data_IF_368694473461
#
_entry.id   IF_368694473461
#
_cell.length_a   1.000
_cell.length_b   1.000
_cell.length_c   1.000
_cell.angle_alpha   90.00
_cell.angle_beta   90.00
_cell.angle_gamma   90.00
#
_symmetry.space_group_name_H-M   'P 1'
#
loop_
_entity.id
_entity.type
_entity.pdbx_description
1 polymer ?
#
# COMPACT_ATOMS: atom_id res chain seq x y z
N UNK A 1 -2.19 4.11 4.23
CA UNK A 1 -1.57 5.21 4.38
C UNK A 1 -0.04 4.07 3.91
N UNK A 2 0.88 4.39 2.85
CA UNK A 2 2.13 3.78 2.73
C UNK A 2 3.37 4.78 3.49
N UNK A 3 3.12 4.85 4.94
CA UNK A 3 4.11 5.90 5.78
C UNK A 3 5.03 6.06 5.82
N UNK A 4 5.96 4.66 5.06
CA UNK A 4 7.05 4.60 4.61
C UNK A 4 7.99 5.32 3.61
N UNK A 5 9.09 5.99 4.34
CA UNK A 5 9.71 6.50 3.64
C UNK A 5 10.93 6.67 4.03
N UNK A 6 11.82 7.13 3.48
CA UNK A 6 13.65 6.99 3.83
C UNK A 6 13.55 8.61 4.05
N UNK A 7 13.85 9.27 5.28
CA UNK A 7 14.00 9.96 5.52
C UNK A 7 15.75 9.93 5.59
N UNK A 8 16.23 10.90 4.59
CA UNK A 8 17.51 11.52 5.31
C UNK A 8 18.03 12.53 5.97
N UNK A 9 19.25 11.72 7.09
CA UNK A 9 19.15 12.71 8.35
C UNK A 9 20.74 13.44 8.01
N UNK A 10 20.60 14.84 8.58
CA UNK A 10 21.60 15.90 7.95
C UNK A 10 21.30 16.86 7.09
N UNK A 11 23.03 17.17 6.15
CA UNK A 11 22.14 18.25 5.18
C UNK A 11 21.70 17.30 4.18
N UNK A 12 20.74 17.42 3.64
CA UNK A 12 19.70 17.02 2.67
C UNK A 12 20.99 17.04 1.45
N UNK A 13 22.18 18.16 0.73
CA UNK A 13 22.69 18.09 -0.27
C UNK A 13 23.98 16.61 0.30
N UNK A 14 24.09 16.58 1.34
CA UNK A 14 24.76 15.52 1.50
C UNK A 14 24.41 14.90 2.46
N UNK A 15 23.73 13.69 3.75
CA UNK A 15 23.08 13.27 4.12
C UNK A 15 24.15 12.20 4.38
N UNK A 16 23.82 11.83 5.98
CA UNK A 16 25.38 11.02 6.48
C UNK A 16 25.01 9.98 7.00
N UNK A 17 22.83 9.88 7.23
CA UNK A 17 22.17 8.68 7.89
C UNK A 17 20.85 8.61 6.81
N UNK A 18 20.19 7.88 7.03
CA UNK A 18 18.85 7.23 6.42
C UNK A 18 17.95 6.23 7.41
N UNK A 19 16.67 6.59 7.43
CA UNK A 19 15.45 5.77 7.71
C UNK A 19 15.24 4.07 6.81
N UNK A 20 14.76 3.46 7.17
CA UNK A 20 14.71 2.64 8.64
C UNK A 20 16.31 2.67 9.09
N UNK A 21 16.53 2.75 10.95
CA UNK A 21 17.68 2.90 11.18
C UNK A 21 17.65 2.49 12.82
N UNK A 22 18.96 2.05 13.16
CA UNK A 22 19.25 1.71 14.73
C UNK A 22 19.23 2.97 15.56
N UNK A 23 18.50 2.75 16.63
CA UNK A 23 18.81 3.85 18.53
C UNK A 23 19.71 2.51 18.99
N UNK A 24 21.18 2.82 19.09
CA UNK A 24 21.46 2.01 19.76
C UNK A 24 21.40 2.54 21.55
N UNK A 25 22.05 1.66 22.15
CA UNK A 25 22.10 2.10 23.63
C UNK A 25 23.67 2.11 23.84
N UNK A 26 23.76 2.46 25.08
CA UNK A 26 25.82 2.53 25.38
C UNK A 26 26.51 0.83 25.48
N UNK A 27 25.96 0.33 25.88
CA UNK A 27 26.56 -1.64 25.75
C UNK A 27 26.19 -2.17 24.33
N UNK A 28 25.65 -1.87 23.10
CA UNK A 28 25.06 -1.75 21.99
C UNK A 28 26.72 -1.87 21.00
N UNK A 29 26.89 -2.94 20.54
CA UNK A 29 28.31 -2.85 19.62
C UNK A 29 27.72 -1.16 18.52
N UNK A 30 28.97 -0.88 18.47
CA UNK A 30 29.31 0.27 17.81
C UNK A 30 28.89 0.15 15.86
N UNK A 31 27.65 0.19 15.71
CA UNK A 31 27.21 0.38 14.02
C UNK A 31 27.73 1.18 13.51
N UNK A 32 27.70 1.67 12.20
CA UNK A 32 28.30 2.78 11.38
C UNK A 32 26.84 3.61 11.11
N UNK A 33 27.34 5.12 11.12
CA UNK A 33 26.73 5.43 11.46
C UNK A 33 25.27 6.34 10.54
N UNK A 34 25.38 5.37 9.52
CA UNK A 34 24.53 5.21 8.47
C UNK A 34 23.52 4.76 8.68
N UNK A 35 23.42 3.50 9.60
CA UNK A 35 22.93 2.82 9.90
C UNK A 35 22.26 2.95 11.38
N UNK A 36 22.83 3.24 12.11
CA UNK A 36 22.55 3.82 13.78
C UNK A 36 23.07 5.28 13.81
N UNK A 37 22.05 6.13 13.36
CA UNK A 37 22.17 7.80 13.55
C UNK A 37 22.28 8.12 15.42
N UNK A 38 21.47 7.46 16.25
CA UNK A 38 21.17 7.82 17.26
C UNK A 38 21.51 6.77 18.45
N UNK A 39 22.41 7.57 19.55
CA UNK A 39 22.39 6.87 21.01
C UNK A 39 21.13 7.44 22.13
N UNK A 40 20.62 6.22 22.49
CA UNK A 40 19.61 6.43 23.94
C UNK A 40 20.05 6.39 24.93
N UNK A 41 19.86 6.69 26.07
CA UNK A 41 20.34 7.02 27.31
C UNK A 41 19.17 6.56 28.25
N UNK A 42 18.73 5.71 29.51
CA UNK A 42 17.16 5.69 30.38
C UNK A 42 18.12 5.63 31.78
N UNK A 43 17.84 7.54 32.21
CA UNK A 43 17.84 6.91 33.52
C UNK A 43 17.13 6.87 34.66
N UNK A 44 17.36 6.15 35.39
CA UNK A 44 15.81 5.49 36.30
C UNK A 44 15.84 5.92 38.09
N UNK A 45 17.45 7.07 37.92
CA UNK A 45 17.62 7.19 39.59
C UNK A 45 17.02 7.91 40.49
N UNK A 46 15.70 8.95 38.76
CA UNK A 46 14.60 9.74 39.59
C UNK A 46 13.38 9.05 39.09
N UNK A 47 12.34 9.28 39.95
CA UNK A 47 10.89 8.91 39.00
C UNK A 47 9.73 10.24 38.96
N UNK A 48 9.55 10.41 38.13
CA UNK A 48 9.38 9.57 36.08
C UNK A 48 11.10 9.42 35.92
N UNK A 49 11.62 8.52 35.28
CA UNK A 49 12.70 8.32 34.59
C UNK A 49 12.91 9.24 33.43
N UNK A 50 14.44 9.72 33.20
CA UNK A 50 14.97 10.43 32.07
C UNK A 50 15.10 9.96 31.14
N UNK A 51 14.86 9.71 29.53
CA UNK A 51 15.06 9.39 28.49
C UNK A 51 15.92 10.28 27.53
N UNK A 52 17.16 10.27 27.07
CA UNK A 52 18.09 11.28 26.14
C UNK A 52 18.30 10.33 24.89
N UNK A 53 18.00 11.28 24.24
CA UNK A 53 18.52 11.01 22.56
C UNK A 53 19.26 11.30 22.16
N UNK A 54 20.89 11.05 21.68
CA UNK A 54 21.74 12.10 20.88
C UNK A 54 22.14 11.76 19.52
N UNK A 55 22.24 12.62 18.77
CA UNK A 55 22.48 12.38 17.63
C UNK A 55 24.38 11.85 17.61
N UNK A 56 24.75 11.34 16.60
CA UNK A 56 25.55 10.57 16.23
C UNK A 56 26.64 10.94 15.43
N UNK A 57 26.24 12.31 14.85
CA UNK A 57 26.33 13.08 13.61
C UNK A 57 25.78 14.61 13.63
N UNK A 58 25.94 15.66 12.89
CA UNK A 58 25.40 16.59 12.56
C UNK A 58 24.42 16.67 12.19
N UNK A 59 23.11 16.56 12.70
CA UNK A 59 22.08 16.16 11.87
C UNK A 59 21.00 17.61 11.75
N UNK A 60 21.28 18.12 13.01
CA UNK A 60 20.51 19.82 13.05
C UNK A 60 20.83 20.86 12.37
N UNK A 61 20.15 21.89 12.08
CA UNK A 61 20.68 23.21 11.32
C UNK A 61 21.25 24.26 12.95
N UNK A 62 22.57 24.19 12.64
CA UNK A 62 23.38 24.64 11.15
C UNK A 62 24.48 23.41 10.95
N UNK A 63 24.38 22.06 11.36
CA UNK A 63 25.18 21.01 10.96
C UNK A 63 26.58 21.23 11.40
N UNK A 64 26.75 22.05 12.92
CA UNK A 64 27.96 21.90 13.47
C UNK A 64 27.89 21.10 14.51
N UNK A 65 27.16 20.54 15.42
CA UNK A 65 27.10 19.96 16.42
C UNK A 65 26.37 18.79 16.44
N UNK A 66 26.95 17.78 17.61
CA UNK A 66 26.01 16.87 17.76
C UNK A 66 24.92 17.39 18.60
N UNK A 67 23.79 16.86 18.84
CA UNK A 67 22.56 17.28 19.58
C UNK A 67 22.22 16.09 20.61
N UNK A 68 22.30 16.92 21.88
CA UNK A 68 21.01 16.05 22.60
C UNK A 68 20.17 16.04 22.90
N UNK A 69 18.55 15.63 22.88
CA UNK A 69 17.54 15.32 23.83
C UNK A 69 16.97 14.68 24.73
N UNK A 70 16.16 15.13 25.47
CA UNK A 70 16.08 15.12 26.91
C UNK A 70 14.27 14.61 27.21
N UNK A 71 13.93 13.93 27.51
CA UNK A 71 12.21 14.03 27.72
C UNK A 71 12.34 12.90 29.24
N UNK A 72 11.05 13.24 29.71
CA UNK A 72 10.98 12.23 30.81
C UNK A 72 9.54 11.55 30.62
N UNK A 73 9.98 10.60 31.03
CA UNK A 73 8.59 9.40 30.83
C UNK A 73 7.69 9.97 32.13
N UNK A 74 5.97 9.93 31.25
CA UNK A 74 5.19 10.16 32.25
C UNK A 74 4.98 8.82 33.53
N UNK A 75 3.93 9.32 33.84
CA UNK A 75 3.64 8.10 34.63
C UNK A 75 2.39 7.09 34.13
N UNK A 76 3.23 5.51 33.44
CA UNK A 76 2.30 5.03 32.33
C UNK A 76 1.83 3.85 32.61
N UNK A 77 0.51 3.75 32.88
CA UNK A 77 0.00 2.56 33.08
C UNK A 77 -0.13 1.85 31.89
N UNK A 78 -0.39 0.47 32.34
CA UNK A 78 -0.48 -0.87 31.42
C UNK A 78 -1.82 -0.57 30.12
N UNK A 79 -1.52 -0.05 29.08
CA UNK A 79 -3.11 -0.74 28.17
C UNK A 79 -4.04 -0.93 28.83
N UNK A 80 -4.19 -2.16 29.22
CA UNK A 80 -4.81 -2.51 29.97
C UNK A 80 -6.28 -1.80 31.02
N UNK A 81 -5.21 -0.90 31.08
CA UNK A 81 -6.05 0.06 32.43
C UNK A 81 -6.20 1.46 31.72
N UNK A 82 -6.75 1.57 30.11
CA UNK A 82 -6.79 2.87 29.63
C UNK A 82 -7.84 4.00 30.12
N UNK A 83 -9.32 3.76 30.38
CA UNK A 83 -10.04 4.04 31.44
C UNK A 83 -9.48 4.93 32.19
N UNK A 84 -8.00 4.61 32.85
CA UNK A 84 -7.61 5.75 33.76
C UNK A 84 -6.84 6.37 33.57
N UNK A 85 -6.67 8.31 33.80
CA UNK A 85 -5.67 8.89 34.31
C UNK A 85 -4.45 8.54 34.64
N UNK A 86 -3.46 8.51 34.80
CA UNK A 86 -2.03 8.49 35.54
C UNK A 86 -1.76 10.17 36.09
N UNK A 87 -2.48 11.08 35.40
CA UNK A 87 -2.02 12.29 36.09
C UNK A 87 -1.07 13.53 35.51
N UNK A 88 0.20 12.24 35.05
CA UNK A 88 1.46 12.79 34.53
C UNK A 88 1.66 12.32 33.20
N UNK A 89 1.57 13.48 32.22
CA UNK A 89 2.03 13.41 31.00
C UNK A 89 3.75 13.43 30.85
N UNK A 90 4.08 13.05 29.52
CA UNK A 90 5.82 13.00 29.05
C UNK A 90 5.61 14.70 29.32
N UNK A 91 7.21 14.95 29.55
CA UNK A 91 7.31 15.84 28.91
C UNK A 91 8.80 16.11 28.04
N UNK A 92 8.79 16.31 26.63
CA UNK A 92 9.81 16.72 25.72
C UNK A 92 9.62 17.59 24.71
N UNK A 93 10.45 18.28 23.47
CA UNK A 93 10.48 19.06 22.81
C UNK A 93 10.49 18.34 21.36
N UNK A 94 12.05 18.01 21.35
CA UNK A 94 12.43 17.55 20.18
C UNK A 94 12.46 15.72 20.48
N UNK A 95 12.25 15.31 21.48
CA UNK A 95 12.13 13.63 21.89
C UNK A 95 10.33 13.54 22.61
N UNK A 96 9.57 13.17 21.75
CA UNK A 96 8.12 13.24 22.71
C UNK A 96 8.11 11.58 23.10
N UNK A 97 7.88 11.39 24.31
CA UNK A 97 7.34 9.88 24.92
C UNK A 97 6.19 9.77 24.79
N UNK A 98 5.21 9.06 23.94
CA UNK A 98 3.89 8.98 24.01
C UNK A 98 3.95 7.02 24.27
N UNK A 99 2.26 6.98 25.03
CA UNK A 99 2.16 5.77 25.56
C UNK A 99 0.77 5.41 24.73
N UNK A 100 -0.07 4.23 24.86
CA UNK A 100 -1.28 4.07 24.81
C UNK A 100 -2.09 4.92 25.60
N UNK A 101 -1.96 4.87 27.14
CA UNK A 101 -2.50 5.96 27.43
C UNK A 101 -2.20 7.54 27.28
N UNK A 102 -1.68 8.01 27.03
CA UNK A 102 -1.13 9.22 26.96
C UNK A 102 -1.87 9.41 25.26
N UNK A 103 -2.32 8.62 24.16
CA UNK A 103 -2.89 8.49 22.79
C UNK A 103 -3.97 8.86 23.32
N UNK A 104 -4.70 8.67 24.52
CA UNK A 104 -6.40 8.58 24.85
C UNK A 104 -6.71 9.58 25.94
N UNK A 105 -5.64 9.98 26.64
CA UNK A 105 -6.08 10.78 27.69
C UNK A 105 -5.26 12.52 27.63
N UNK A 106 -4.20 12.77 27.11
CA UNK A 106 -3.27 13.83 26.84
C UNK A 106 -3.63 14.67 25.69
N UNK A 107 -4.57 15.47 26.22
CA UNK A 107 -4.97 16.80 25.29
C UNK A 107 -3.69 17.74 24.94
N UNK A 108 -2.75 17.55 25.35
CA UNK A 108 -2.01 18.17 24.81
C UNK A 108 -1.04 18.20 23.24
N UNK A 109 -1.10 16.76 23.31
CA UNK A 109 -1.24 15.87 21.85
C UNK A 109 -1.73 16.28 20.89
N UNK A 110 -2.78 17.23 21.15
CA UNK A 110 -3.58 17.83 19.92
C UNK A 110 -3.29 18.75 19.51
N UNK A 111 -2.31 19.85 20.47
CA UNK A 111 -2.07 21.13 20.08
C UNK A 111 -0.91 21.39 18.71
N UNK A 112 -0.93 21.98 17.86
CA UNK A 112 -0.41 21.76 16.53
C UNK A 112 0.92 22.46 16.89
N UNK A 113 1.29 23.00 18.37
CA UNK A 113 2.50 23.80 18.45
C UNK A 113 3.64 22.87 18.34
N UNK A 114 3.40 21.28 19.20
CA UNK A 114 4.28 20.06 19.23
C UNK A 114 4.83 19.54 18.20
N UNK A 115 5.93 19.71 17.65
CA UNK A 115 6.83 19.17 16.43
C UNK A 115 7.96 18.51 16.75
N UNK A 116 7.49 17.69 17.39
CA UNK A 116 9.25 16.77 17.69
C UNK A 116 9.72 16.02 16.54
N UNK A 117 11.12 15.73 16.74
CA UNK A 117 11.55 15.05 15.42
C UNK A 117 11.47 13.84 15.62
N UNK A 118 11.56 13.22 17.04
CA UNK A 118 11.53 11.91 17.20
C UNK A 118 9.96 11.23 18.37
N UNK A 119 9.51 10.56 18.13
CA UNK A 119 8.30 10.32 18.60
C UNK A 119 8.27 8.64 19.21
N UNK A 120 8.47 8.40 20.61
CA UNK A 120 8.57 6.91 21.12
C UNK A 120 7.46 6.49 21.43
N UNK A 121 7.19 5.45 20.80
CA UNK A 121 5.79 4.22 21.66
C UNK A 121 6.27 3.83 22.93
N UNK A 122 6.50 4.15 24.20
CA UNK A 122 6.87 3.36 25.05
C UNK A 122 6.40 2.13 25.34
N UNK A 123 5.54 2.00 25.46
CA UNK A 123 4.78 0.81 25.58
C UNK A 123 4.49 0.17 24.41
N UNK A 124 5.42 -0.01 23.09
CA UNK A 124 5.06 -0.73 22.03
C UNK A 124 4.88 -2.63 22.52
N UNK A 125 6.17 -2.71 23.57
CA UNK A 125 5.63 -4.27 24.02
C UNK A 125 4.67 -5.21 24.67
N UNK A 126 4.00 -3.93 25.02
CA UNK A 126 2.75 -4.35 25.62
C UNK A 126 1.69 -4.09 24.58
N UNK A 127 2.25 -3.18 23.82
CA UNK A 127 0.80 -3.44 22.56
C UNK A 127 0.87 -4.37 21.51
N UNK A 128 2.18 -4.73 21.24
CA UNK A 128 1.78 -6.13 20.45
C UNK A 128 1.46 -7.26 20.65
N UNK A 129 0.95 -7.50 22.00
CA UNK A 129 -0.01 -8.68 23.07
C UNK A 129 -1.14 -8.51 22.36
N UNK A 130 -1.23 -7.39 22.25
CA UNK A 130 -2.92 -6.86 22.06
C UNK A 130 -3.46 -6.42 20.58
N UNK A 131 -4.23 -7.43 20.23
CA UNK A 131 -4.92 -7.42 18.84
C UNK A 131 -5.32 -5.77 18.40
N UNK A 132 -4.46 -5.46 17.31
CA UNK A 132 -4.91 -4.24 16.80
C UNK A 132 -4.21 -2.55 17.21
N UNK A 133 -3.96 -2.78 18.41
CA UNK A 133 -3.37 -1.45 19.14
C UNK A 133 -2.62 -1.00 18.60
N UNK A 134 -1.01 -1.70 18.87
CA UNK A 134 -0.27 -1.19 17.81
C UNK A 134 -0.53 -0.26 16.51
N UNK A 135 -0.99 -0.80 15.74
CA UNK A 135 -1.86 -0.16 14.52
C UNK A 135 -2.52 0.79 14.48
N UNK A 136 -3.79 1.01 15.21
CA UNK A 136 -4.19 2.37 15.57
C UNK A 136 -2.92 3.34 16.80
N UNK A 137 -2.15 2.84 17.54
CA UNK A 137 -1.11 3.76 17.95
C UNK A 137 0.05 4.29 17.30
N UNK A 138 0.14 3.58 15.81
CA UNK A 138 0.87 3.87 14.58
C UNK A 138 0.46 5.03 13.62
N UNK A 139 -1.23 4.64 13.76
CA UNK A 139 -1.83 5.32 12.52
C UNK A 139 -1.92 6.81 13.16
N UNK A 140 -2.33 6.44 14.77
CA UNK A 140 -2.89 8.01 15.35
C UNK A 140 -1.55 9.06 15.45
N UNK A 141 -0.41 8.70 15.84
CA UNK A 141 1.12 9.20 15.52
C UNK A 141 1.13 9.82 14.23
N UNK A 142 1.15 8.79 13.65
CA UNK A 142 1.91 9.24 12.30
C UNK A 142 0.42 10.37 11.44
N UNK A 143 -0.67 10.54 11.91
CA UNK A 143 -1.90 11.47 11.60
C UNK A 143 -1.48 12.70 12.23
N UNK A 144 -0.87 12.59 13.50
CA UNK A 144 -0.99 13.73 14.51
C UNK A 144 0.22 14.29 14.07
N UNK A 145 1.03 13.85 13.97
CA UNK A 145 3.19 13.75 13.64
C UNK A 145 3.38 13.48 12.43
N UNK A 146 3.83 14.12 11.37
CA UNK A 146 3.49 13.47 10.25
C UNK A 146 4.95 13.82 9.91
N UNK A 147 5.79 14.07 10.56
CA UNK A 147 7.27 14.78 9.55
C UNK A 147 8.04 13.82 10.89
N UNK A 148 7.78 13.61 11.78
CA UNK A 148 8.58 13.02 13.14
C UNK A 148 8.98 11.37 12.67
N UNK A 149 10.19 11.12 13.12
CA UNK A 149 10.70 10.23 13.56
C UNK A 149 9.95 8.75 14.36
N UNK A 150 9.05 7.88 14.31
CA UNK A 150 8.45 6.75 14.96
C UNK A 150 9.67 5.97 15.61
N UNK A 151 9.87 6.11 16.42
CA UNK A 151 10.35 4.36 17.53
C UNK A 151 9.26 3.84 18.06
N UNK A 152 9.55 2.39 17.83
CA UNK A 152 8.04 1.44 18.79
C UNK A 152 10.14 0.51 19.51
N UNK A 153 10.23 0.70 20.73
CA UNK A 153 11.36 0.03 21.21
C UNK A 153 10.90 -1.14 21.71
N UNK A 154 12.06 -2.41 21.41
CA UNK A 154 12.09 -3.51 22.15
C UNK A 154 11.22 -4.69 21.16
N UNK A 155 10.60 -3.86 19.84
CA UNK A 155 9.69 -4.87 19.15
C UNK A 155 10.60 -5.41 17.88
N UNK A 156 11.18 -4.46 17.06
CA UNK A 156 12.20 -4.51 16.18
C UNK A 156 12.98 -6.25 16.17
N UNK A 157 13.31 -6.10 14.66
CA UNK A 157 13.69 -7.31 14.42
C UNK A 157 14.52 -7.37 12.88
N UNK A 158 15.22 -8.07 12.48
CA UNK A 158 15.66 -8.18 11.24
C UNK A 158 14.87 -8.65 9.97
N UNK A 159 13.37 -9.44 11.03
CA UNK A 159 12.70 -10.31 10.38
C UNK A 159 11.71 -9.57 10.34
N UNK A 160 11.31 -8.76 10.76
CA UNK A 160 9.63 -7.45 10.79
C UNK A 160 10.56 -5.88 10.49
N UNK A 161 11.87 -5.98 10.40
CA UNK A 161 12.38 -4.12 9.85
C UNK A 161 11.13 -3.51 9.00
N UNK A 162 11.03 -4.25 7.65
CA UNK A 162 10.25 -4.14 6.40
C UNK A 162 8.73 -4.18 7.00
N UNK A 163 8.09 -5.03 7.95
CA UNK A 163 6.87 -4.78 8.02
C UNK A 163 6.85 -3.75 9.10
N UNK A 164 7.78 -3.62 10.45
CA UNK A 164 7.10 -2.50 11.00
C UNK A 164 7.42 -1.31 10.34
N UNK A 165 8.45 -0.85 9.02
CA UNK A 165 8.90 0.02 8.36
C UNK A 165 7.45 0.42 7.46
N UNK A 166 6.69 -0.51 7.17
CA UNK A 166 5.36 -0.60 6.07
C UNK A 166 4.06 -0.21 7.07
N UNK A 167 4.41 -0.68 8.16
CA UNK A 167 3.39 0.15 9.43
C UNK A 167 3.18 1.70 9.46
N UNK A 168 4.80 2.30 9.52
CA UNK A 168 5.09 3.67 9.82
C UNK A 168 6.04 3.57 10.99
N UNK A 169 6.85 2.66 11.44
CA UNK A 169 7.54 3.03 12.19
C UNK A 169 9.56 3.15 11.07
N UNK A 170 9.55 4.20 11.70
CA UNK A 170 11.00 4.42 11.20
C UNK A 170 12.40 4.29 11.78
N UNK A 171 12.70 3.95 13.59
CA UNK A 171 13.48 3.67 14.31
C UNK A 171 13.23 2.35 15.31
N UNK A 172 14.65 1.75 15.02
CA UNK A 172 14.50 0.02 15.84
C UNK A 172 15.49 0.67 16.78
N UNK A 173 16.16 -0.76 17.51
CA UNK A 173 16.82 -0.93 18.44
C UNK A 173 17.21 -2.33 18.68
N UNK A 174 18.14 -2.69 19.03
CA UNK A 174 19.05 -3.86 19.70
C UNK A 174 18.42 -5.02 20.67
N UNK A 175 17.40 -4.15 21.26
CA UNK A 175 16.74 -4.96 22.53
C UNK A 175 16.14 -6.37 22.30
N UNK A 176 15.88 -6.79 21.57
CA UNK A 176 14.73 -8.30 21.22
C UNK A 176 16.48 -8.98 20.63
N UNK A 177 17.05 -8.06 19.67
CA UNK A 177 18.45 -9.07 19.06
C UNK A 177 19.42 -9.03 20.76
N UNK A 178 19.60 -8.70 21.75
CA UNK A 178 20.18 -8.59 23.25
C UNK A 178 19.33 -10.12 23.39
N UNK A 179 18.03 -10.03 23.54
CA UNK A 179 17.06 -11.09 24.10
C UNK A 179 17.40 -12.43 23.43
N UNK A 180 17.05 -12.66 22.17
CA UNK A 180 17.76 -13.62 21.35
C UNK A 180 19.06 -14.22 21.38
N UNK A 181 20.14 -13.41 21.40
CA UNK A 181 21.23 -13.59 21.60
C UNK A 181 21.61 -14.35 22.94
N UNK A 182 20.84 -13.99 24.42
CA UNK A 182 20.94 -14.15 25.54
C UNK A 182 20.22 -15.71 25.66
N UNK A 183 19.13 -15.98 24.48
CA UNK A 183 19.11 -17.80 23.99
C UNK A 183 19.78 -18.67 23.01
N UNK A 184 20.86 -18.03 22.94
CA UNK A 184 21.46 -18.62 21.86
C UNK A 184 20.29 -18.71 20.49
N UNK A 185 19.53 -17.56 20.50
CA UNK A 185 18.86 -17.51 18.79
C UNK A 185 19.43 -16.26 17.63
N UNK A 186 19.74 -16.58 17.04
CA UNK A 186 19.74 -15.57 15.81
C UNK A 186 18.41 -15.30 15.05
N UNK A 187 17.75 -13.68 15.03
CA UNK A 187 17.01 -13.03 14.35
C UNK A 187 17.62 -13.22 13.06
N UNK A 188 17.13 -13.64 11.62
CA UNK A 188 17.58 -13.32 10.01
C UNK A 188 16.26 -13.19 9.94
N UNK A 189 16.54 -12.43 8.39
CA UNK A 189 15.53 -11.95 7.35
C UNK A 189 13.84 -12.81 7.45
N UNK A 190 14.62 -13.92 7.74
CA UNK A 190 13.43 -15.03 7.49
C UNK A 190 12.68 -15.22 9.32
N UNK A 191 12.94 -14.53 10.40
CA UNK A 191 12.61 -15.08 11.69
C UNK A 191 13.43 -15.32 12.66
N UNK A 192 13.07 -16.21 13.67
CA UNK A 192 14.06 -16.33 14.87
C UNK A 192 14.25 -17.75 14.79
N UNK A 193 15.88 -18.37 15.04
CA UNK A 193 16.19 -19.68 14.90
C UNK A 193 17.59 -19.65 15.49
N UNK A 194 17.57 -21.32 16.10
CA UNK A 194 18.67 -21.78 16.02
C UNK A 194 20.03 -21.66 14.72
N UNK A 195 20.76 -21.34 15.80
CA UNK A 195 22.51 -21.38 14.54
C UNK A 195 22.46 -22.81 14.25
N UNK A 196 23.24 -23.15 13.25
CA UNK A 196 23.42 -24.07 12.65
C UNK A 196 25.41 -24.09 13.16
N UNK A 197 25.46 -25.10 14.15
CA UNK A 197 26.94 -25.40 14.56
C UNK A 197 27.57 -25.93 13.76
N UNK A 198 27.08 -26.82 12.58
CA UNK A 198 27.86 -27.75 11.82
C UNK A 198 28.81 -26.43 11.00
N UNK A 199 28.54 -25.28 10.55
CA UNK A 199 29.36 -24.05 10.35
C UNK A 199 29.92 -23.47 10.96
N UNK A 200 29.74 -23.54 12.45
CA UNK A 200 30.27 -23.13 13.50
C UNK A 200 29.40 -21.21 13.32
N UNK A 201 28.60 -21.22 12.82
CA UNK A 201 27.26 -19.85 13.11
C UNK A 201 27.09 -19.51 14.82
N UNK A 202 27.42 -18.41 14.98
CA UNK A 202 27.39 -17.62 16.22
C UNK A 202 25.64 -16.89 16.53
N UNK A 203 25.16 -16.40 17.33
CA UNK A 203 23.79 -15.90 17.38
C UNK A 203 24.46 -14.27 18.34
N UNK A 204 25.72 -14.17 18.68
CA UNK A 204 25.83 -13.06 19.09
C UNK A 204 25.42 -12.20 18.81
N UNK A 205 26.18 -10.70 19.36
CA UNK A 205 25.75 -9.31 19.16
C UNK A 205 26.17 -9.22 17.83
N UNK A 206 27.24 -9.44 17.19
CA UNK A 206 27.87 -9.05 16.28
C UNK A 206 27.47 -9.46 15.37
N UNK A 207 27.24 -11.03 15.08
CA UNK A 207 26.10 -11.84 14.53
C UNK A 207 25.06 -11.21 13.75
N UNK A 208 24.07 -10.94 15.00
CA UNK A 208 22.91 -9.62 15.19
C UNK A 208 23.01 -8.66 14.21
N UNK A 209 24.22 -7.98 14.73
CA UNK A 209 24.21 -6.82 13.56
C UNK A 209 24.38 -6.86 12.48
N UNK A 210 25.41 -8.24 11.83
CA UNK A 210 25.25 -8.45 10.59
C UNK A 210 23.55 -8.47 9.57
N UNK A 211 23.12 -9.43 10.18
CA UNK A 211 21.46 -9.42 10.13
C UNK A 211 20.87 -8.13 10.07
N UNK A 212 20.83 -7.28 10.94
CA UNK A 212 20.29 -5.94 10.47
C UNK A 212 20.97 -5.12 9.77
N UNK A 213 22.01 -5.00 9.54
CA UNK A 213 22.96 -4.46 8.20
C UNK A 213 21.89 -5.33 6.90
N UNK A 214 21.93 -6.41 6.69
CA UNK A 214 21.60 -6.89 5.57
C UNK A 214 20.02 -6.36 5.39
N UNK A 215 18.95 -6.54 6.59
CA UNK A 215 17.61 -6.05 6.56
C UNK A 215 17.49 -4.79 6.38
N UNK A 216 18.00 -3.51 7.00
CA UNK A 216 18.19 -2.49 6.69
C UNK A 216 18.59 -1.93 5.40
N UNK A 217 19.46 -2.17 4.66
CA UNK A 217 19.75 -2.67 3.45
C UNK A 217 18.60 -2.82 2.42
N UNK A 218 18.27 -4.26 2.54
CA UNK A 218 16.98 -4.72 1.91
C UNK A 218 15.44 -3.50 2.10
N UNK A 219 15.54 -3.64 3.40
CA UNK A 219 14.02 -2.39 2.97
C UNK A 219 14.22 -1.05 2.81
N UNK A 220 15.65 -0.45 2.60
CA UNK A 220 16.10 0.56 2.44
C UNK A 220 15.47 0.32 0.14
N UNK A 221 16.40 -0.55 0.13
CA UNK A 221 15.99 -0.72 -1.78
C UNK A 221 14.93 -0.53 -1.61
N UNK A 222 14.09 -1.19 -0.71
CA UNK A 222 12.55 -1.72 -1.01
C UNK A 222 11.48 -0.18 -1.29
N UNK A 223 12.00 0.27 -0.08
CA UNK A 223 11.76 1.73 -0.53
C UNK A 223 11.87 2.08 -1.53
N UNK A 224 12.95 2.82 -1.93
CA UNK A 224 13.73 3.42 -3.43
C UNK A 224 12.79 2.71 -4.25
N UNK A 225 12.73 1.22 -4.40
CA UNK A 225 12.18 0.88 -6.05
C UNK A 225 10.81 0.44 -5.73
N UNK A 226 10.36 1.00 -4.60
CA UNK A 226 9.02 0.87 -4.36
C UNK A 226 8.24 -0.77 -4.62
N UNK A 227 9.03 -1.66 -3.49
CA UNK A 227 8.83 -2.74 -3.42
C UNK A 227 8.47 -3.35 -2.31
N UNK A 228 8.66 -1.92 -1.39
CA UNK A 228 8.63 -2.50 -0.13
C UNK A 228 7.73 -3.68 0.63
N UNK A 229 6.30 -3.46 0.02
CA UNK A 229 5.22 -3.54 0.63
C UNK A 229 5.11 -5.20 -0.04
N UNK A 230 6.44 -6.31 -0.92
CA UNK A 230 6.21 -7.04 -0.93
C UNK A 230 7.04 -8.02 -0.15
N UNK A 231 8.38 -6.90 0.52
CA UNK A 231 9.09 -7.45 1.31
C UNK A 231 8.43 -7.53 2.70
N UNK A 232 7.52 -6.36 3.24
CA UNK A 232 6.72 -6.40 4.52
C UNK A 232 6.08 -7.98 3.91
N UNK A 233 5.35 -8.12 2.99
CA UNK A 233 4.49 -9.97 2.97
C UNK A 233 5.41 -10.30 3.33
N UNK A 234 6.72 -11.01 2.62
CA UNK A 234 7.43 -11.78 2.95
C UNK A 234 8.09 -12.17 3.92
N UNK A 235 7.74 -10.61 4.87
CA UNK A 235 8.77 -10.99 6.17
C UNK A 235 7.29 -11.47 7.35
N UNK A 236 6.12 -10.71 6.91
CA UNK A 236 5.31 -11.12 7.58
C UNK A 236 4.87 -12.49 8.19
N UNK A 237 4.79 -13.21 7.62
CA UNK A 237 4.98 -15.13 7.40
C UNK A 237 5.83 -15.32 8.54
N UNK A 238 7.40 -14.50 8.67
CA UNK A 238 7.87 -14.54 10.45
C UNK A 238 7.14 -15.27 11.18
N UNK A 239 5.62 -14.75 11.69
CA UNK A 239 4.90 -15.06 12.35
C UNK A 239 3.54 -14.67 12.73
N UNK A 240 2.54 -15.66 12.87
CA UNK A 240 1.43 -15.44 12.87
C UNK A 240 0.89 -14.09 13.60
N UNK A 241 1.81 -13.15 14.92
CA UNK A 241 1.45 -11.96 15.07
C UNK A 241 1.76 -11.33 13.90
N UNK A 242 2.62 -11.06 12.88
CA UNK A 242 3.27 -10.12 12.09
C UNK A 242 2.21 -10.59 10.87
N UNK A 243 1.82 -11.69 10.33
CA UNK A 243 0.62 -11.76 10.06
C UNK A 243 -0.64 -10.77 10.14
N UNK A 244 -1.19 -11.40 11.50
CA UNK A 244 -2.40 -10.66 11.85
C UNK A 244 -2.27 -9.43 11.86
N UNK A 245 -0.82 -8.53 12.19
CA UNK A 245 -0.73 -7.21 12.04
C UNK A 245 -0.72 -6.10 10.35
N UNK A 246 -0.24 -6.81 9.33
CA UNK A 246 -0.41 -6.84 8.33
C UNK A 246 -1.64 -6.90 7.81
N UNK A 247 -2.56 -8.00 8.06
CA UNK A 247 -3.76 -8.15 7.92
C UNK A 247 -5.03 -7.02 8.46
N UNK A 248 -4.46 -6.41 9.34
CA UNK A 248 -5.52 -5.29 10.66
C UNK A 248 -5.00 -4.31 10.10
N UNK A 249 -3.63 -3.33 9.41
CA UNK A 249 -2.98 -2.56 8.73
C UNK A 249 -4.16 -2.48 7.69
N UNK A 250 -4.18 -3.78 6.91
CA UNK A 250 -4.59 -2.99 5.25
C UNK A 250 -6.10 -2.86 5.33
N UNK A 251 -6.89 -3.64 6.91
CA UNK A 251 -8.26 -3.47 6.53
C UNK A 251 -8.64 -2.53 7.47
N UNK A 252 -7.40 -1.73 8.05
CA UNK A 252 -7.85 -0.55 8.63
C UNK A 252 -7.66 0.50 7.49
N UNK A 253 -6.78 0.63 6.72
CA UNK A 253 -6.38 1.30 5.73
C UNK A 253 -7.19 1.06 4.68
N UNK A 254 -8.07 0.17 4.30
CA UNK A 254 -8.91 0.17 3.69
C UNK A 254 -10.44 0.80 3.78
N UNK A 255 -10.31 0.77 5.11
CA UNK A 255 -11.81 2.09 5.79
C UNK A 255 -11.60 3.42 5.43
N UNK A 256 -10.66 3.79 4.78
CA UNK A 256 -10.25 5.21 5.16
C UNK A 256 -10.84 5.35 3.29
N UNK A 257 -11.01 4.86 2.47
CA UNK A 257 -11.86 5.01 1.49
C UNK A 257 -10.87 6.18 0.28
N UNK A 258 -9.68 6.11 0.27
CA UNK A 258 -8.53 6.80 -0.03
C UNK A 258 -8.73 8.26 0.13
N UNK A 259 -9.70 8.73 0.60
CA UNK A 259 -9.88 10.27 0.89
C UNK A 259 -8.93 10.70 2.06
N UNK A 260 -8.58 10.32 3.24
CA UNK A 260 -7.40 10.80 4.04
C UNK A 260 -5.67 9.66 3.49
N UNK A 261 -5.42 10.52 2.59
CA UNK A 261 -4.10 10.42 2.19
C UNK A 261 -2.91 9.31 1.90
N UNK A 262 -3.77 8.11 2.15
CA UNK A 262 -3.33 6.71 2.68
C UNK A 262 -3.07 5.79 1.48
N UNK A 263 -3.31 6.00 -0.02
CA UNK A 263 -2.80 5.17 -1.61
C UNK A 263 -2.11 6.54 -1.84
N UNK A 264 -1.67 6.31 -2.53
CA UNK A 264 -0.31 6.87 -3.14
C UNK A 264 -0.96 6.77 -4.43
N UNK A 265 -2.01 7.16 -5.04
CA UNK A 265 -2.95 7.09 -6.44
C UNK A 265 -1.68 7.24 -7.67
N UNK A 266 -0.84 8.15 -7.36
CA UNK A 266 -0.19 8.35 -8.83
C UNK A 266 1.54 8.35 -8.00
N UNK A 267 1.95 6.88 -8.25
CA UNK A 267 3.14 6.61 -8.16
C UNK A 267 3.63 6.18 -9.76
N UNK A 268 3.17 7.19 -10.86
CA UNK A 268 3.78 7.03 -11.90
C UNK A 268 3.91 5.72 -12.91
N UNK A 269 3.97 5.90 -13.95
CA UNK A 269 4.86 4.64 -14.79
C UNK A 269 5.35 3.62 -14.54
N UNK A 270 6.18 4.28 -13.91
CA UNK A 270 7.67 2.96 -13.56
C UNK A 270 7.29 2.25 -12.29
N UNK A 271 5.74 2.63 -11.17
CA UNK A 271 5.34 1.33 -10.74
C UNK A 271 4.94 0.77 -10.75
N UNK A 272 5.15 -0.84 -10.00
CA UNK A 272 4.56 -2.41 -10.77
C UNK A 272 3.59 -2.58 -9.52
N UNK A 273 2.81 -2.75 -9.30
CA UNK A 273 2.21 -3.63 -8.43
C UNK A 273 2.23 -5.06 -8.45
N UNK A 274 3.03 -5.65 -7.41
CA UNK A 274 3.23 -7.08 -7.72
C UNK A 274 1.97 -7.98 -7.15
N UNK A 275 1.21 -8.94 -7.26
CA UNK A 275 0.45 -9.68 -6.51
C UNK A 275 0.97 -10.81 -6.83
N UNK A 276 2.09 -11.15 -5.91
CA UNK A 276 2.47 -12.79 -5.99
C UNK A 276 2.10 -13.62 -5.07
N UNK A 277 1.18 -12.93 -3.81
CA UNK A 277 -0.09 -14.04 -3.29
C UNK A 277 -1.02 -14.01 -3.02
N UNK A 278 -1.75 -14.43 -2.70
CA UNK A 278 -3.14 -13.70 -1.92
C UNK A 278 -3.25 -12.84 -1.09
N UNK A 279 -2.47 -12.12 -0.38
CA UNK A 279 -2.35 -11.80 0.87
C UNK A 279 -2.36 -10.11 -0.27
N UNK A 280 -1.58 -10.02 -1.23
CA UNK A 280 -1.53 -8.89 -1.92
C UNK A 280 -2.66 -8.54 -2.42
N UNK A 281 -3.55 -9.47 -2.95
CA UNK A 281 -5.39 -9.13 -3.03
C UNK A 281 -6.26 -8.31 -2.24
N UNK A 282 -5.14 -8.39 -1.14
CA UNK A 282 -6.22 -7.69 0.42
C UNK A 282 -5.32 -6.27 0.24
N UNK A 283 -4.19 -6.40 -0.64
CA UNK A 283 -3.55 -4.45 -0.96
C UNK A 283 -4.90 -3.46 -0.98
N UNK A 284 -4.85 -2.47 0.24
CA UNK A 284 -6.18 -1.65 0.07
C UNK A 284 -6.44 -0.58 -1.17
N UNK A 285 -5.19 -0.72 -2.06
CA UNK A 285 -4.90 -0.19 -3.34
C UNK A 285 -6.12 -1.16 -4.27
N UNK A 286 -5.99 -2.26 -3.95
CA UNK A 286 -7.16 -2.83 -4.71
C UNK A 286 -8.63 -2.55 -4.55
N UNK A 287 -8.75 -2.78 -3.03
CA UNK A 287 -10.08 -2.40 -2.42
C UNK A 287 -10.55 -1.57 -2.72
N UNK A 288 -9.50 0.00 -3.13
CA UNK A 288 -10.04 0.83 -3.71
C UNK A 288 -10.77 0.74 -5.09
N UNK A 289 -10.03 0.16 -5.63
CA UNK A 289 -9.96 -0.10 -7.25
C UNK A 289 -11.26 -1.21 -7.51
N UNK A 290 -11.81 -1.43 -6.43
CA UNK A 290 -12.84 -2.64 -6.52
C UNK A 290 -14.33 -1.52 -6.80
N UNK A 291 -13.80 -0.98 -5.39
CA UNK A 291 -14.91 -0.24 -4.91
C UNK A 291 -15.43 0.87 -5.67
N UNK A 292 -14.47 1.68 -6.13
CA UNK A 292 -14.52 2.51 -6.96
C UNK A 292 -14.92 2.32 -8.28
N UNK A 293 -14.68 1.19 -9.06
CA UNK A 293 -15.51 0.79 -10.33
C UNK A 293 -16.82 0.04 -9.99
N UNK A 294 -16.86 -0.10 -8.66
CA UNK A 294 -18.41 -0.89 -8.29
C UNK A 294 -19.22 0.46 -8.62
N UNK A 295 -19.26 1.42 -7.84
CA UNK A 295 -20.07 2.80 -7.26
C UNK A 295 -19.55 3.41 -7.39
N UNK A 296 -18.73 4.28 -7.89
CA UNK A 296 -18.40 5.65 -8.06
C UNK A 296 -17.97 5.99 -9.94
N UNK A 297 -17.26 5.09 -10.41
CA UNK A 297 -16.85 5.18 -11.93
C UNK A 297 -18.16 5.13 -13.28
N UNK A 298 -17.76 6.24 -13.51
CA UNK A 298 -19.13 7.01 -14.71
C UNK A 298 -18.29 6.59 -16.00
N UNK A 299 -19.18 5.52 -16.69
CA UNK A 299 -18.25 5.45 -18.36
C UNK A 299 -18.80 6.94 -19.08
N UNK A 300 -17.51 7.01 -20.50
CA UNK A 300 -18.46 7.92 -21.34
C UNK A 300 -19.71 7.90 -21.91
N UNK A 301 -20.62 9.32 -21.42
CA UNK A 301 -22.06 9.53 -22.08
C UNK A 301 -22.28 8.61 -23.23
N UNK A 302 -21.62 8.44 -24.50
CA UNK A 302 -22.11 7.93 -25.55
C UNK A 302 -21.64 5.99 -25.40
N UNK A 303 -21.73 5.64 -24.34
CA UNK A 303 -21.24 4.09 -23.97
C UNK A 303 -22.12 3.51 -22.67
N UNK A 304 -23.23 4.37 -22.24
CA UNK A 304 -23.93 3.60 -21.54
C UNK A 304 -25.27 2.32 -21.86
N UNK A 305 -25.37 2.25 -22.99
CA UNK A 305 -26.08 1.65 -23.30
C UNK A 305 -25.98 -0.41 -24.13
N UNK A 306 -24.53 -0.21 -24.19
CA UNK A 306 -24.03 -1.54 -24.49
C UNK A 306 -22.61 -2.13 -24.18
N UNK A 307 -22.67 -2.66 -23.24
CA UNK A 307 -21.40 -3.14 -22.86
C UNK A 307 -20.61 -4.58 -23.53
N UNK A 308 -19.52 -4.55 -23.59
CA UNK A 308 -18.65 -5.52 -23.85
C UNK A 308 -17.50 -6.30 -22.65
N UNK A 309 -17.49 -6.87 -22.82
CA UNK A 309 -16.47 -7.84 -21.42
C UNK A 309 -15.47 -8.41 -22.43
N UNK A 310 -14.56 -8.20 -22.47
CA UNK A 310 -12.96 -8.71 -22.67
C UNK A 310 -12.08 -9.18 -21.60
N UNK A 311 -11.59 -10.23 -22.38
CA UNK A 311 -10.32 -10.96 -21.66
C UNK A 311 -9.27 -10.16 -21.58
N UNK A 312 -8.78 -10.13 -20.58
CA UNK A 312 -7.25 -9.32 -20.30
C UNK A 312 -5.77 -9.62 -21.00
N UNK A 313 -5.05 -9.14 -20.52
CA UNK A 313 -3.84 -9.66 -21.55
C UNK A 313 -2.36 -9.41 -21.08
N UNK A 314 -1.56 -10.12 -21.23
CA UNK A 314 -0.43 -9.98 -20.41
C UNK A 314 0.46 -8.47 -20.89
N UNK A 315 0.35 -7.89 -22.19
CA UNK A 315 0.84 -6.54 -22.36
C UNK A 315 -0.01 -5.43 -21.85
N UNK A 316 -0.06 -4.27 -21.07
CA UNK A 316 -0.90 -3.52 -20.75
C UNK A 316 -0.21 -1.45 -21.21
N UNK A 317 -0.92 -0.74 -21.61
CA UNK A 317 -2.91 -0.93 -21.88
C UNK A 317 -2.57 -1.96 -22.74
N UNK A 318 -4.09 -2.61 -22.59
CA UNK A 318 -4.47 -3.85 -23.20
C UNK A 318 -4.76 -3.87 -24.50
N UNK A 319 -5.09 -2.54 -24.90
CA UNK A 319 -5.55 -1.63 -26.41
C UNK A 319 -3.67 -1.95 -27.23
N UNK A 320 -2.53 -2.44 -26.49
CA UNK A 320 -1.24 -2.46 -27.62
C UNK A 320 -1.57 -3.68 -27.80
N UNK A 321 -2.11 -4.74 -26.74
CA UNK A 321 -1.58 -6.31 -26.82
C UNK A 321 -2.34 -6.45 -28.44
N UNK A 322 -1.66 -7.96 -29.02
CA UNK A 322 -2.42 -8.53 -30.58
C UNK A 322 -4.05 -8.89 -30.29
N UNK A 323 -4.13 -9.64 -29.17
CA UNK A 323 -5.48 -9.77 -28.96
C UNK A 323 -6.39 -8.78 -28.92
N UNK A 324 -6.40 -7.82 -28.12
CA UNK A 324 -7.25 -6.34 -28.04
C UNK A 324 -6.95 -6.05 -29.55
N UNK A 325 -5.91 -5.48 -30.15
CA UNK A 325 -5.90 -5.81 -31.09
C UNK A 325 -7.21 -6.15 -32.65
N UNK A 326 -7.02 -7.64 -32.52
CA UNK A 326 -8.05 -8.25 -33.04
C UNK A 326 -9.53 -8.02 -32.33
N UNK A 327 -10.07 -8.14 -31.39
CA UNK A 327 -11.24 -7.27 -30.70
C UNK A 327 -11.40 -6.12 -31.51
N UNK A 328 -10.94 -5.18 -31.62
CA UNK A 328 -10.90 -3.70 -31.93
C UNK A 328 -11.50 -4.05 -33.63
N UNK A 329 -10.92 -5.39 -34.22
CA UNK A 329 -11.59 -4.97 -35.63
C UNK A 329 -12.91 -5.92 -35.08
N UNK A 330 -13.36 -6.34 -34.76
CA UNK A 330 -14.49 -7.07 -34.33
C UNK A 330 -15.45 -5.72 -33.39
N UNK A 331 -15.20 -5.03 -32.93
CA UNK A 331 -15.86 -4.05 -32.24
C UNK A 331 -15.67 -2.86 -32.97
N UNK A 332 -17.32 -2.54 -34.07
CA UNK A 332 -16.48 -1.47 -34.88
C UNK A 332 -17.40 -0.52 -34.71
N UNK A 333 -17.43 -0.24 -33.13
CA UNK A 333 -18.54 1.34 -32.78
C UNK A 333 -17.32 1.49 -31.61
N UNK A 334 -17.56 3.10 -31.60
CA UNK A 334 -16.60 3.33 -30.33
C UNK A 334 -18.02 3.89 -29.24
N UNK A 335 -19.43 3.60 -29.25
CA UNK A 335 -20.70 3.77 -28.47
C UNK A 335 -20.26 2.25 -27.85
N UNK A 336 -20.15 1.44 -28.01
CA UNK A 336 -19.81 0.11 -26.85
C UNK A 336 -18.92 1.06 -25.81
N UNK A 337 -19.50 0.32 -24.72
CA UNK A 337 -18.30 -0.06 -23.26
C UNK A 337 -17.70 -1.11 -23.39
N UNK A 338 -16.18 -0.93 -23.48
CA UNK A 338 -15.16 -2.14 -23.45
C UNK A 338 -14.87 -2.60 -21.86
N UNK A 339 -14.77 -3.70 -21.50
CA UNK A 339 -14.13 -3.74 -19.69
C UNK A 339 -13.53 -5.12 -19.82
N UNK A 340 -12.33 -4.87 -19.71
CA UNK A 340 -11.68 -6.05 -19.00
C UNK A 340 -12.37 -6.83 -18.09
N UNK A 341 -11.75 -7.73 -18.10
CA UNK A 341 -12.21 -9.12 -16.90
C UNK A 341 -10.81 -9.88 -16.33
N UNK A 342 -10.12 -9.09 -15.18
CA UNK A 342 -9.23 -9.85 -14.84
C UNK A 342 -8.74 -9.93 -13.53
N UNK A 343 -7.42 -10.54 -13.06
CA UNK A 343 -7.25 -10.81 -11.95
C UNK A 343 -5.96 -9.33 -11.53
N UNK A 344 -5.73 -8.93 -10.44
CA UNK A 344 -6.81 -8.95 -9.19
C UNK A 344 -7.74 -7.64 -9.47
N UNK A 345 -7.55 -6.68 -10.66
CA UNK A 345 -8.52 -5.91 -10.72
C UNK A 345 -9.75 -6.05 -10.65
N UNK A 346 -10.12 -6.97 -10.86
CA UNK A 346 -11.56 -7.38 -11.31
C UNK A 346 -12.40 -7.13 -12.91
N UNK A 347 -12.43 -5.79 -12.34
CA UNK A 347 -12.96 -4.89 -14.14
C UNK A 347 -12.04 -3.86 -14.08
N UNK A 348 -11.63 -3.54 -15.74
CA UNK A 348 -10.78 -2.44 -15.75
C UNK A 348 -11.28 -2.35 -17.17
N UNK A 349 -12.29 -0.66 -17.12
CA UNK A 349 -12.57 0.00 -17.79
C UNK A 349 -11.68 0.64 -19.19
N UNK A 350 -11.68 0.74 -20.58
CA UNK A 350 -11.02 1.15 -21.56
C UNK A 350 -10.35 2.41 -21.44
N UNK A 351 -11.43 3.29 -20.91
CA UNK A 351 -10.85 4.36 -20.45
C UNK A 351 -9.54 4.86 -19.07
N UNK A 352 -9.38 3.92 -18.61
CA UNK A 352 -9.35 3.61 -17.22
C UNK A 352 -7.99 2.44 -17.77
N UNK A 353 -7.29 1.68 -18.24
CA UNK A 353 -6.10 1.13 -18.51
C UNK A 353 -4.87 1.73 -18.78
N UNK A 354 -4.59 3.04 -18.81
CA UNK A 354 -3.80 3.77 -19.41
C UNK A 354 -3.13 4.17 -17.21
N UNK A 355 -3.96 3.58 -16.22
CA UNK A 355 -3.72 4.82 -15.14
C UNK A 355 -3.20 3.57 -14.15
N UNK A 356 -2.32 3.69 -13.39
CA UNK A 356 -1.95 3.03 -12.06
C UNK A 356 -3.68 2.15 -11.38
N UNK A 357 -3.02 1.41 -10.73
CA UNK A 357 -2.63 0.14 -10.96
C UNK A 357 -3.05 -0.51 -12.27
N UNK A 358 -4.17 -0.40 -13.27
CA UNK A 358 -4.36 -0.83 -14.19
C UNK A 358 -3.35 -1.29 -15.53
N UNK A 359 -2.67 0.07 -15.63
CA UNK A 359 -1.65 0.18 -16.71
C UNK A 359 -0.48 -0.79 -16.25
N UNK A 360 -0.14 -1.17 -14.93
CA UNK A 360 1.14 -1.72 -14.15
C UNK A 360 0.88 -2.64 -12.96
N UNK A 361 0.65 -3.50 -13.43
CA UNK A 361 0.13 -4.92 -12.22
C UNK A 361 0.93 -6.14 -12.93
N UNK A 362 1.26 -6.57 -12.19
CA UNK A 362 1.91 -8.42 -12.20
C UNK A 362 1.34 -9.26 -11.53
N UNK A 363 0.65 -10.61 -11.90
CA UNK A 363 0.22 -11.60 -11.82
C UNK A 363 0.79 -12.81 -11.92
N UNK A 364 0.88 -14.01 -11.26
CA UNK A 364 0.86 -15.06 -11.84
C UNK A 364 -0.04 -15.90 -12.52
N UNK A 365 0.11 -15.95 -13.55
CA UNK A 365 -1.21 -16.41 -14.92
C UNK A 365 -1.23 -18.00 -14.51
N UNK A 366 -2.24 -18.68 -13.91
CA UNK A 366 -2.10 -20.25 -13.93
C UNK A 366 -3.49 -20.22 -15.38
N UNK A 367 -4.14 -19.35 -15.39
CA UNK A 367 -5.08 -19.80 -16.11
C UNK A 367 -6.24 -20.41 -16.00
N UNK A 368 -6.62 -20.66 -14.28
CA UNK A 368 -7.32 -20.97 -13.73
C UNK A 368 -7.83 -19.35 -12.88
N UNK A 369 -9.41 -19.94 -12.78
CA UNK A 369 -9.86 -18.23 -12.06
C UNK A 369 -10.36 -19.45 -10.32
N UNK A 370 -9.73 -18.70 -9.41
CA UNK A 370 -10.22 -19.03 -8.05
C UNK A 370 -11.64 -18.82 -7.67
N UNK A 371 -12.27 -19.54 -6.97
CA UNK A 371 -13.65 -19.00 -6.21
C UNK A 371 -13.43 -17.61 -5.47
N UNK A 372 -12.63 -16.81 -5.12
CA UNK A 372 -12.34 -15.98 -4.28
C UNK A 372 -12.14 -14.49 -5.62
N UNK A 373 -11.53 -14.80 -6.74
CA UNK A 373 -11.31 -13.86 -7.73
C UNK A 373 -12.78 -14.08 -8.31
N UNK A 374 -13.73 -14.80 -8.69
CA UNK A 374 -14.66 -14.92 -9.20
C UNK A 374 -15.63 -14.35 -8.66
N UNK A 375 -16.37 -14.41 -6.95
CA UNK A 375 -16.83 -13.85 -6.24
C UNK A 375 -16.69 -12.31 -6.68
N UNK A 376 -15.63 -12.00 -6.51
CA UNK A 376 -15.06 -10.42 -6.62
C UNK A 376 -15.13 -9.68 -8.02
N UNK A 377 -14.94 -10.19 -8.92
CA UNK A 377 -15.28 -10.27 -10.48
C UNK A 377 -16.84 -9.99 -10.53
N UNK A 378 -17.56 -11.04 -9.65
CA UNK A 378 -19.24 -11.07 -10.04
C UNK A 378 -19.86 -10.00 -9.13
N UNK A 379 -19.55 -9.63 -7.95
CA UNK A 379 -19.85 -8.47 -7.37
C UNK A 379 -19.41 -6.87 -8.12
N UNK A 380 -18.49 -6.90 -8.27
CA UNK A 380 -18.25 -5.87 -9.14
C UNK A 380 -18.99 -5.45 -10.09
N UNK A 381 -19.23 -6.57 -11.19
CA UNK A 381 -19.99 -6.70 -12.87
C UNK A 381 -21.42 -6.42 -11.91
N UNK A 382 -21.85 -6.69 -11.52
CA UNK A 382 -23.63 -6.98 -10.95
C UNK A 382 -23.42 -4.82 -10.67
N UNK A 383 -22.95 -5.04 -9.57
CA UNK A 383 -22.88 -3.08 -9.22
C UNK A 383 -22.93 -2.09 -10.33
N UNK A 384 -21.84 -2.72 -11.34
CA UNK A 384 -21.44 -1.99 -12.35
C UNK A 384 -22.50 -1.82 -12.82
N UNK A 385 -23.15 -2.73 -13.90
CA UNK A 385 -24.36 -2.91 -14.44
C UNK A 385 -25.90 -2.46 -13.97
N UNK A 386 -25.92 -2.96 -12.83
CA UNK A 386 -27.53 -2.19 -11.82
C UNK A 386 -27.10 -0.87 -12.11
N UNK A 387 -26.28 0.15 -12.02
CA UNK A 387 -25.62 1.53 -11.79
C UNK A 387 -25.95 2.24 -13.36
N UNK A 388 -25.27 1.45 -14.25
CA UNK A 388 -25.06 2.28 -15.32
C UNK A 388 -26.15 1.62 -16.42
N UNK A 389 -27.39 0.78 -15.77
CA UNK A 389 -28.38 -0.02 -16.67
C UNK A 389 -28.72 -0.33 -18.53
N UNK A 390 -27.12 -0.66 -18.59
CA UNK A 390 -27.11 -1.35 -20.06
C UNK A 390 -28.34 -1.85 -20.44
N UNK A 391 -28.52 -1.63 -21.71
CA UNK A 391 -29.29 -2.22 -22.67
C UNK A 391 -29.14 -3.90 -22.88
N UNK A 392 -27.90 -3.83 -23.45
CA UNK A 392 -27.40 -5.25 -23.63
C UNK A 392 -25.90 -5.53 -23.17
N UNK A 393 -25.68 -6.55 -22.89
CA UNK A 393 -24.54 -7.12 -22.21
C UNK A 393 -23.80 -8.41 -23.48
N UNK A 394 -22.55 -8.14 -23.60
CA UNK A 394 -22.23 -8.71 -24.78
C UNK A 394 -20.78 -9.77 -23.68
N UNK A 395 -20.92 -10.60 -23.66
CA UNK A 395 -19.91 -11.56 -22.69
C UNK A 395 -18.71 -12.42 -23.62
N UNK A 396 -17.54 -11.91 -24.21
CA UNK A 396 -16.39 -12.42 -24.63
C UNK A 396 -15.03 -12.54 -23.13
N UNK A 397 -15.57 -12.39 -22.71
CA UNK A 397 -14.45 -12.78 -21.20
C UNK A 397 -14.23 -13.94 -21.06
N UNK A 398 -14.86 -14.97 -21.36
CA UNK A 398 -14.93 -16.45 -20.66
C UNK A 398 -15.27 -16.44 -19.77
N UNK A 399 -16.08 -15.72 -18.37
CA UNK A 399 -16.39 -15.63 -17.22
C UNK A 399 -17.88 -15.86 -17.52
N UNK A 400 -18.42 -16.83 -16.48
CA UNK A 400 -19.44 -16.98 -16.73
C UNK A 400 -20.54 -16.05 -15.42
N UNK A 401 -21.17 -15.02 -15.75
CA UNK A 401 -21.64 -14.34 -14.53
C UNK A 401 -22.92 -14.26 -14.17
N UNK A 402 -23.77 -15.71 -14.77
CA UNK A 402 -24.77 -16.00 -13.70
C UNK A 402 -25.77 -15.70 -14.71
N UNK A 403 -27.10 -15.29 -14.29
CA UNK A 403 -28.53 -14.36 -14.88
C UNK A 403 -28.35 -13.28 -14.04
N UNK A 404 -28.88 -12.21 -15.24
CA UNK A 404 -29.34 -10.69 -14.88
C UNK A 404 -29.96 -10.14 -15.00
N UNK A 405 -30.97 -9.33 -15.49
CA UNK A 405 -32.27 -8.74 -15.80
C UNK A 405 -32.07 -8.20 -16.82
N UNK A 406 -30.73 -8.22 -17.46
CA UNK A 406 -30.55 -7.71 -19.16
C UNK A 406 -30.01 -8.77 -19.21
N UNK A 407 -30.06 -9.57 -20.73
CA UNK A 407 -29.40 -10.31 -21.52
C UNK A 407 -27.71 -10.39 -21.81
N UNK A 408 -27.08 -11.34 -20.58
CA UNK A 408 -25.90 -11.49 -21.60
C UNK A 408 -25.69 -12.49 -22.19
N UNK A 409 -25.37 -12.16 -23.70
CA UNK A 409 -24.95 -12.68 -24.43
C UNK A 409 -23.65 -13.68 -24.95
N UNK A 410 -23.24 -14.49 -24.72
CA UNK A 410 -21.94 -15.30 -24.63
C UNK A 410 -21.74 -15.28 -26.11
N UNK A 411 -20.38 -14.64 -26.68
CA UNK A 411 -19.75 -15.10 -27.99
C UNK A 411 -18.91 -15.18 -28.04
N UNK A 412 -18.01 -15.48 -26.71
CA UNK A 412 -16.92 -16.82 -26.99
C UNK A 412 -17.55 -18.72 -26.81
N UNK A 413 -18.35 -18.60 -25.91
CA UNK A 413 -18.30 -20.15 -26.14
C UNK A 413 -17.47 -21.25 -25.35
N UNK A 414 -17.76 -21.84 -26.71
CA UNK A 414 -16.73 -23.10 -26.33
C UNK A 414 -15.13 -22.72 -26.77
N UNK A 415 -14.75 -21.32 -27.59
CA UNK A 415 -13.72 -20.97 -28.40
C UNK A 415 -12.75 -20.44 -27.55
N UNK A 416 -11.28 -20.60 -28.02
CA UNK A 416 -10.55 -19.50 -27.77
C UNK A 416 -11.11 -17.69 -28.14
N UNK A 417 -11.30 -16.60 -26.96
CA UNK A 417 -10.91 -15.23 -27.67
C UNK A 417 -10.86 -15.01 -28.29
N UNK A 418 -9.56 -15.17 -28.80
CA UNK A 418 -9.33 -14.60 -30.58
C UNK A 418 -9.53 -15.91 -31.87
N UNK A 419 -9.89 -16.81 -31.82
CA UNK A 419 -10.74 -17.27 -32.82
C UNK A 419 -11.54 -16.65 -33.93
N UNK A 420 -11.55 -17.27 -34.94
CA UNK A 420 -12.23 -16.43 -35.89
C UNK A 420 -13.85 -16.72 -35.61
N UNK A 421 -14.33 -18.10 -35.28
CA UNK A 421 -15.69 -18.26 -34.91
C UNK A 421 -15.81 -17.12 -33.74
N UNK A 422 -15.25 -17.29 -32.63
CA UNK A 422 -15.54 -16.38 -31.24
C UNK A 422 -15.31 -14.77 -32.33
N UNK A 423 -14.77 -14.16 -33.07
CA UNK A 423 -14.63 -13.22 -33.30
C UNK A 423 -15.63 -12.59 -34.13
N UNK A 424 -16.19 -13.48 -35.53
CA UNK A 424 -16.97 -13.23 -35.97
C UNK A 424 -18.48 -13.19 -35.26
N UNK A 425 -18.77 -14.22 -33.91
CA UNK A 425 -20.03 -14.16 -33.04
C UNK A 425 -19.98 -12.81 -32.21
N UNK A 426 -18.56 -12.12 -32.03
CA UNK A 426 -18.63 -11.00 -31.45
C UNK A 426 -19.02 -9.66 -32.47
N UNK A 427 -18.59 -9.83 -33.80
CA UNK A 427 -18.84 -8.57 -34.35
C UNK A 427 -20.42 -8.86 -34.95
N UNK A 428 -20.63 -9.69 -35.12
CA UNK A 428 -22.27 -10.23 -35.42
C UNK A 428 -23.17 -9.76 -34.59
N UNK A 429 -23.08 -9.63 -32.99
CA UNK A 429 -23.74 -9.06 -32.00
C UNK A 429 -23.35 -7.96 -31.56
N UNK A 430 -22.34 -7.41 -32.13
CA UNK A 430 -22.24 -5.79 -31.86
C UNK A 430 -23.05 -5.01 -32.96
N UNK A 431 -22.90 -5.57 -34.36
CA UNK A 431 -23.48 -5.43 -35.26
C UNK A 431 -25.37 -4.82 -34.76
N UNK A 432 -25.55 -6.56 -34.36
CA UNK A 432 -27.02 -6.47 -33.55
C UNK A 432 -27.37 -5.18 -32.66
N UNK A 433 -26.80 -5.04 -32.05
CA UNK A 433 -26.61 -3.84 -31.00
C UNK A 433 -26.75 -2.62 -31.28
N UNK A 434 -25.73 -2.61 -32.43
CA UNK A 434 -25.95 -1.09 -33.38
C UNK A 434 -27.17 -0.52 -33.67
N UNK A 435 -27.96 -1.25 -34.40
CA UNK A 435 -29.50 -1.18 -35.19
C UNK A 435 -30.22 -1.32 -34.42
N UNK A 436 -29.98 -2.18 -32.91
CA UNK A 436 -31.25 -2.20 -31.90
C UNK A 436 -31.63 -1.40 -31.19
N UNK A 437 -30.44 -0.95 -30.39
CA UNK A 437 -30.20 0.84 -29.87
C UNK A 437 -29.72 1.87 -30.61
N UNK A 438 -29.76 2.14 -32.11
CA UNK A 438 -29.75 2.96 -32.69
C UNK A 438 -28.43 3.39 -32.29
N UNK A 439 -27.35 3.02 -32.16
CA UNK A 439 -25.81 3.52 -31.46
C UNK A 439 -25.61 4.50 -32.18
N UNK A 440 -24.66 6.00 -31.92
CA UNK A 440 -24.56 6.99 -32.43
C UNK A 440 -22.84 6.40 -33.05
N UNK A 441 -22.74 7.16 -34.45
CA UNK A 441 -21.38 7.22 -34.91
C UNK A 441 -20.44 8.42 -34.78
N UNK A 442 -19.46 8.21 -33.19
CA UNK A 442 -18.91 9.39 -32.56
C UNK A 442 -17.83 9.84 -33.67
N UNK A 443 -17.15 10.81 -33.77
CA UNK A 443 -15.70 11.33 -34.15
C UNK A 443 -14.92 10.86 -33.19
N UNK A 444 -13.77 10.80 -33.32
CA UNK A 444 -12.41 10.13 -32.49
C UNK A 444 -12.24 11.27 -31.56
N UNK A 445 -11.96 12.33 -31.95
CA UNK A 445 -11.93 13.59 -30.53
C UNK A 445 -13.38 13.68 -29.82
N UNK A 446 -14.67 13.87 -30.18
CA UNK A 446 -15.39 13.42 -29.09
C UNK A 446 -15.38 12.05 -28.23
N UNK A 447 -15.08 11.19 -29.04
CA UNK A 447 -14.81 9.79 -28.30
C UNK A 447 -14.15 10.33 -27.37
N UNK A 448 -12.25 10.16 -27.73
CA UNK A 448 -11.24 10.94 -27.13
C UNK A 448 -11.86 11.78 -25.78
N UNK A 449 -12.29 12.98 -25.98
CA UNK A 449 -12.84 13.81 -24.78
C UNK A 449 -13.89 13.49 -23.84
N UNK A 450 -14.97 12.33 -24.14
CA UNK A 450 -15.67 11.37 -23.14
C UNK A 450 -14.81 10.32 -22.26
N UNK A 451 -14.07 10.07 -23.06
CA UNK A 451 -12.71 9.13 -21.80
C UNK A 451 -11.72 10.10 -21.21
N UNK A 452 -11.69 11.11 -21.73
CA UNK A 452 -10.74 12.15 -20.70
C UNK A 452 -11.75 12.32 -19.48
N UNK A 453 -12.93 12.76 -19.85
CA UNK A 453 -14.08 12.97 -18.92
C UNK A 453 -14.12 12.25 -17.79
N UNK A 454 -14.61 10.34 -18.66
CA UNK A 454 -14.84 9.74 -17.42
C UNK A 454 -13.52 9.78 -16.56
N UNK A 455 -12.30 9.33 -17.36
CA UNK A 455 -11.16 9.68 -16.14
C UNK A 455 -10.88 10.07 -15.33
N UNK A 456 -11.18 11.61 -15.55
CA UNK A 456 -10.61 12.80 -14.85
C UNK A 456 -11.77 12.82 -13.36
N UNK A 457 -13.27 11.66 -13.48
CA UNK A 457 -13.98 12.30 -12.97
C UNK A 457 -13.61 11.11 -12.23
N UNK A 458 -13.24 10.05 -12.30
CA UNK A 458 -12.25 8.90 -11.74
C UNK A 458 -11.61 9.08 -10.89
N UNK A 459 -10.40 9.96 -11.10
CA UNK A 459 -9.58 10.56 -10.49
C UNK A 459 -9.59 11.98 -9.47
N UNK A 460 -9.86 12.56 -9.68
CA UNK A 460 -10.10 13.71 -9.25
C UNK A 460 -11.68 14.38 -8.74
N UNK A 461 -12.30 13.06 -9.04
CA UNK A 461 -14.26 13.79 -8.68
C UNK A 461 -14.91 14.52 -9.46
N UNK A 462 -14.01 15.11 -10.96
CA UNK A 462 -14.74 16.13 -11.44
C UNK A 462 -14.11 15.92 -12.97
N UNK A 463 -14.86 16.36 -13.86
CA UNK A 463 -14.63 16.83 -15.56
C UNK A 463 -14.58 18.44 -15.96
N UNK A 464 -15.09 18.88 -14.53
CA UNK A 464 -15.86 20.49 -15.16
C UNK A 464 -14.46 21.31 -16.16
N UNK A 465 -13.30 21.60 -15.57
CA UNK A 465 -12.29 21.86 -16.13
C UNK A 465 -12.45 21.44 -17.88
N UNK A 466 -12.92 20.34 -17.99
CA UNK A 466 -12.57 19.86 -20.02
C UNK A 466 -14.05 20.30 -20.21
N UNK A 467 -14.94 21.01 -19.65
CA UNK A 467 -15.73 21.72 -20.07
C UNK A 467 -15.56 22.73 -21.79
N UNK A 468 -15.98 23.10 -22.51
CA UNK A 468 -15.80 23.48 -23.80
C UNK A 468 -14.33 22.98 -24.19
N UNK A 469 -13.32 22.16 -23.97
CA UNK A 469 -12.32 22.08 -24.16
C UNK A 469 -12.09 20.47 -25.50
N UNK A 470 -11.28 21.54 -26.70
CA UNK A 470 -11.29 20.08 -28.04
C UNK A 470 -10.09 19.28 -27.75
N UNK A 471 -9.92 18.28 -28.64
CA UNK A 471 -8.76 17.44 -28.41
C UNK A 471 -8.62 17.26 -30.02
N UNK A 472 -7.98 17.83 -30.50
CA UNK A 472 -7.11 18.01 -31.79
C UNK A 472 -5.34 17.14 -31.81
N UNK A 473 -5.25 16.70 -32.90
CA UNK A 473 -3.80 16.26 -33.13
C UNK A 473 -3.66 14.04 -32.74
N UNK A 474 -2.88 13.94 -32.59
CA UNK A 474 -2.86 12.60 -31.90
C UNK A 474 -1.81 12.14 -30.62
N UNK A 475 -2.36 11.90 -29.54
CA UNK A 475 -1.73 11.33 -28.89
C UNK A 475 -0.19 11.01 -28.61
N UNK A 476 0.74 11.10 -27.52
CA UNK A 476 1.95 11.37 -27.62
C UNK A 476 2.02 9.69 -27.38
N UNK A 477 2.37 8.75 -27.94
CA UNK A 477 2.72 7.32 -28.32
C UNK A 477 3.89 7.03 -26.66
#
# INVERSE_FOLDING_TARGET
MRFSRIFSLGDRKNPTSWTPAIVLNKDDPLLPISIAPFISSREASSLPAEVSISTRGKFCYPFDTMDTWSSVEGLILPPSLVDSDSGKSSKGEEVLLVSWQSLHHDKSLLSDDINPSIVVLVDSPQLVQNQGMLIDAIDSIRIKFPSSLIWTPGIGGPDNCALLSWLGVDLFDLSRSRSAAALNVLLTSLGPREVDYSINEAADMESQCEEWSKSISATRVAIRDGSLRELAEKQSISSPRSVERLRLHDKKMSNYQGGRAGLSRILGNKARLRCNSFTSRLDPLIQDWHRRISFEHTPPNHQTEVLVLLPCSASKPYRLSQSHQRFSKSINSRSVHEIMVTAPLGLVPRELEDIWPASNYDIPVTGEWDMDELRIIKEMFFNLVNRVNYSRIINHSGVDFGKCEVDIINTRGQYSAGSQEALSMLNDEVNRAIEDFKLPKLKESIHRLEKLKSLSRFQHGSDLWLSDSIVEGRPPI
#
